data_IF_833355859228
#
_entry.id   IF_833355859228
#
_cell.length_a   1.000
_cell.length_b   1.000
_cell.length_c   1.000
_cell.angle_alpha   90.00
_cell.angle_beta   90.00
_cell.angle_gamma   90.00
#
_symmetry.space_group_name_H-M   'P 1'
#
loop_
_entity.id
_entity.type
_entity.pdbx_description
1 polymer ?
#
# COMPACT_ATOMS: atom_id res chain seq x y z
N UNK A 1 -35.93 -37.56 9.82
CA UNK A 1 -36.12 -36.27 10.84
C UNK A 1 -35.03 -35.15 9.96
N UNK A 2 -36.03 -34.10 9.58
CA UNK A 2 -35.12 -33.72 8.78
C UNK A 2 -35.09 -31.80 9.61
N UNK A 3 -34.05 -31.87 9.84
CA UNK A 3 -32.70 -30.85 10.34
C UNK A 3 -33.22 -29.35 9.70
N UNK A 4 -34.26 -28.68 10.45
CA UNK A 4 -34.37 -27.07 10.54
C UNK A 4 -33.44 -26.23 10.73
N UNK A 5 -32.83 -25.92 9.45
CA UNK A 5 -31.96 -24.98 9.66
C UNK A 5 -32.10 -23.44 9.99
N UNK A 6 -31.95 -23.20 11.33
CA UNK A 6 -32.62 -21.84 11.50
C UNK A 6 -31.28 -20.97 11.75
N UNK A 7 -31.47 -19.73 11.47
CA UNK A 7 -30.23 -18.39 11.35
C UNK A 7 -28.78 -18.19 12.40
N UNK A 8 -30.11 -18.79 13.53
CA UNK A 8 -29.25 -18.99 14.79
C UNK A 8 -28.27 -19.89 15.06
N UNK A 9 -28.70 -21.27 14.10
CA UNK A 9 -28.18 -22.71 14.51
C UNK A 9 -26.79 -22.69 13.37
N UNK A 10 -27.57 -21.97 12.14
CA UNK A 10 -25.91 -21.86 11.10
C UNK A 10 -25.15 -20.79 11.96
N UNK A 11 -25.43 -19.50 12.38
CA UNK A 11 -24.28 -19.28 13.05
C UNK A 11 -23.23 -19.64 14.34
N UNK A 12 -23.78 -20.45 14.97
CA UNK A 12 -23.44 -21.47 15.69
C UNK A 12 -22.27 -22.16 14.90
N UNK A 13 -22.76 -22.96 14.00
CA UNK A 13 -21.99 -23.85 13.02
C UNK A 13 -20.50 -23.09 12.32
N UNK A 14 -21.14 -21.92 11.33
CA UNK A 14 -20.16 -21.58 11.60
C UNK A 14 -19.51 -20.37 11.91
N UNK A 15 -19.54 -19.94 12.85
CA UNK A 15 -18.70 -19.36 14.40
C UNK A 15 -17.97 -20.63 15.38
N UNK A 16 -18.24 -21.87 14.88
CA UNK A 16 -17.52 -23.16 15.23
C UNK A 16 -16.58 -23.49 14.27
N UNK A 17 -16.78 -23.65 12.68
CA UNK A 17 -15.92 -23.77 11.58
C UNK A 17 -14.81 -22.96 11.87
N UNK A 18 -15.54 -21.69 11.67
CA UNK A 18 -13.90 -20.33 11.77
C UNK A 18 -12.90 -20.62 12.71
N UNK A 19 -12.91 -20.81 13.82
CA UNK A 19 -11.98 -21.66 14.78
C UNK A 19 -11.18 -22.51 14.23
N UNK A 20 -11.93 -23.72 13.42
CA UNK A 20 -11.37 -24.55 12.62
C UNK A 20 -10.53 -24.08 11.47
N UNK A 21 -10.66 -23.15 11.06
CA UNK A 21 -9.82 -22.68 9.80
C UNK A 21 -8.64 -21.85 10.26
N UNK A 22 -8.50 -21.50 11.47
CA UNK A 22 -7.13 -20.84 11.98
C UNK A 22 -6.03 -21.69 12.37
N UNK A 23 -6.26 -22.73 12.15
CA UNK A 23 -5.29 -23.67 12.44
C UNK A 23 -4.42 -24.08 10.92
N UNK A 24 -5.16 -23.88 9.92
CA UNK A 24 -4.35 -24.08 8.38
C UNK A 24 -3.63 -22.55 8.14
N UNK A 25 -3.87 -21.61 9.26
CA UNK A 25 -3.14 -20.72 9.01
C UNK A 25 -1.27 -20.44 9.53
N UNK A 26 -1.11 -21.92 10.42
CA UNK A 26 0.29 -22.41 11.21
C UNK A 26 1.17 -22.37 10.53
N UNK A 27 0.71 -22.68 9.04
CA UNK A 27 2.24 -22.54 8.00
C UNK A 27 3.24 -21.75 8.25
N UNK A 28 4.54 -21.86 8.75
CA UNK A 28 5.15 -20.59 8.64
C UNK A 28 5.59 -20.64 7.26
N UNK A 29 5.34 -18.59 6.64
CA UNK A 29 5.40 -18.99 5.51
C UNK A 29 3.84 -18.51 4.59
N UNK A 30 3.19 -18.64 4.99
CA UNK A 30 2.02 -19.01 4.16
C UNK A 30 0.91 -17.38 3.60
N UNK A 31 1.65 -16.44 5.26
CA UNK A 31 1.25 -15.44 5.27
C UNK A 31 1.99 -13.61 5.48
N UNK A 32 1.52 -12.87 5.10
CA UNK A 32 2.65 -11.78 5.02
C UNK A 32 4.34 -11.93 4.17
N UNK A 33 4.55 -11.66 3.16
CA UNK A 33 5.65 -10.56 2.67
C UNK A 33 4.85 -9.37 3.09
N UNK A 34 4.73 -8.73 4.07
CA UNK A 34 4.77 -7.86 4.20
C UNK A 34 5.63 -6.50 3.35
N UNK A 35 5.24 -5.87 2.41
CA UNK A 35 5.72 -5.37 1.05
C UNK A 35 6.30 -3.61 1.74
N UNK A 36 5.81 -3.65 3.35
CA UNK A 36 6.58 -2.27 4.32
C UNK A 36 8.35 -2.40 4.03
N UNK A 37 9.01 -2.46 2.86
CA UNK A 37 10.27 -1.89 3.14
C UNK A 37 10.50 -1.08 3.65
N UNK A 38 11.66 -0.74 4.57
CA UNK A 38 12.50 0.07 5.36
C UNK A 38 11.98 1.56 4.16
N UNK A 39 11.66 2.90 5.25
CA UNK A 39 11.35 4.25 4.42
C UNK A 39 12.47 4.35 3.70
N UNK A 40 11.87 5.19 2.36
CA UNK A 40 13.18 5.89 2.18
C UNK A 40 13.95 6.76 2.10
N UNK A 41 14.93 6.99 2.76
CA UNK A 41 15.49 8.36 3.36
C UNK A 41 16.12 9.26 1.78
N UNK A 42 15.62 10.85 1.63
CA UNK A 42 16.15 11.20 0.40
C UNK A 42 17.19 11.09 -0.22
N UNK A 43 18.21 10.99 1.14
CA UNK A 43 19.79 11.37 1.50
C UNK A 43 20.48 10.30 0.22
N UNK A 44 19.67 8.80 0.51
CA UNK A 44 19.68 7.50 -0.49
C UNK A 44 19.84 7.58 -1.87
N UNK A 45 18.87 8.63 -2.21
CA UNK A 45 18.85 8.77 -3.64
C UNK A 45 20.07 9.16 -4.29
N UNK A 46 20.41 7.75 -5.59
CA UNK A 46 21.58 7.84 -6.72
C UNK A 46 21.22 9.16 -7.33
N UNK A 47 20.23 9.34 -7.96
CA UNK A 47 19.65 10.45 -8.68
C UNK A 47 18.59 11.06 -8.59
N UNK A 48 18.48 11.96 -8.42
CA UNK A 48 17.21 13.33 -8.26
C UNK A 48 16.72 13.85 -9.75
N UNK A 49 15.43 13.36 -10.29
CA UNK A 49 15.39 14.07 -11.95
C UNK A 49 13.63 15.36 -11.58
N UNK A 50 14.30 15.99 -12.14
CA UNK A 50 12.34 17.01 -12.01
C UNK A 50 11.66 16.58 -13.51
N UNK A 51 10.92 16.01 -13.25
CA UNK A 51 9.83 15.45 -14.03
C UNK A 51 8.16 16.71 -13.60
N UNK A 52 6.73 16.15 -14.05
CA UNK A 52 5.37 16.29 -13.73
C UNK A 52 4.61 15.22 -13.44
N UNK A 53 3.90 15.63 -12.81
CA UNK A 53 2.83 14.85 -12.03
C UNK A 53 1.37 14.60 -13.39
N UNK A 54 1.37 13.70 -13.76
CA UNK A 54 0.03 13.59 -14.76
C UNK A 54 -0.84 12.83 -14.20
N UNK A 55 -1.15 12.94 -13.08
CA UNK A 55 -2.32 12.02 -12.33
C UNK A 55 -3.43 13.08 -12.49
N UNK A 56 -3.30 14.38 -12.73
CA UNK A 56 -4.08 15.50 -12.87
C UNK A 56 -3.83 16.34 -13.67
N UNK A 57 -5.04 17.16 -14.37
CA UNK A 57 -4.35 18.54 -15.40
C UNK A 57 -4.04 18.99 -15.21
N UNK A 58 -3.34 19.67 -13.65
CA UNK A 58 -2.84 20.77 -13.10
C UNK A 58 -1.09 20.04 -13.86
N UNK A 59 -0.94 19.08 -13.83
CA UNK A 59 0.72 18.91 -14.00
C UNK A 59 1.67 19.42 -13.13
N UNK A 60 1.38 19.17 -11.88
CA UNK A 60 2.48 20.02 -10.32
C UNK A 60 3.71 19.51 -11.14
N UNK A 61 4.77 20.28 -10.95
CA UNK A 61 6.37 19.72 -10.90
C UNK A 61 6.61 18.94 -9.42
N UNK A 62 7.22 18.01 -9.83
CA UNK A 62 7.99 17.19 -9.08
C UNK A 62 9.72 16.47 -9.16
N UNK A 63 9.77 16.59 -7.97
CA UNK A 63 11.50 16.05 -7.83
C UNK A 63 11.31 14.57 -7.67
N UNK A 64 11.65 13.04 -8.21
CA UNK A 64 11.13 12.00 -8.58
C UNK A 64 13.04 11.30 -8.13
N UNK A 65 13.14 11.18 -6.90
CA UNK A 65 14.09 10.15 -5.94
C UNK A 65 14.63 9.02 -6.33
N UNK A 66 15.55 8.71 -6.96
CA UNK A 66 15.36 7.18 -7.85
C UNK A 66 16.80 6.45 -7.00
N UNK A 67 16.42 5.32 -7.04
CA UNK A 67 17.79 4.17 -6.33
C UNK A 67 17.24 3.34 -7.45
N UNK A 68 18.79 2.60 -7.84
CA UNK A 68 18.48 1.25 -7.89
C UNK A 68 17.60 1.17 -9.57
N UNK A 69 17.47 1.87 -10.18
CA UNK A 69 16.84 2.05 -11.54
C UNK A 69 14.96 2.33 -11.05
N UNK A 70 14.94 2.00 -9.95
CA UNK A 70 13.26 3.09 -9.93
C UNK A 70 13.01 4.05 -8.81
N UNK A 71 12.09 4.34 -9.04
CA UNK A 71 11.53 5.73 -8.28
C UNK A 71 11.18 5.40 -7.23
N UNK A 72 11.74 5.94 -5.61
CA UNK A 72 11.32 5.73 -4.43
C UNK A 72 10.62 6.37 -3.57
N UNK A 73 11.03 7.55 -3.94
CA UNK A 73 9.42 8.78 -3.51
C UNK A 73 10.21 10.01 -4.55
N UNK A 74 8.90 10.54 -4.24
CA UNK A 74 8.15 12.05 -4.83
C UNK A 74 8.32 12.92 -4.02
N UNK A 75 8.78 14.26 -4.45
CA UNK A 75 8.21 15.39 -3.62
C UNK A 75 8.08 16.37 -4.74
N UNK A 76 7.39 17.48 -3.91
CA UNK A 76 7.06 18.52 -4.86
C UNK A 76 8.38 19.36 -5.35
N UNK A 77 8.43 20.09 -6.63
CA UNK A 77 9.52 20.51 -6.80
C UNK A 77 9.19 22.16 -5.82
N UNK A 78 10.20 22.75 -5.38
CA UNK A 78 10.14 24.02 -5.20
C UNK A 78 10.03 25.18 -6.48
N UNK A 79 10.61 25.48 -6.94
CA UNK A 79 10.73 25.81 -7.92
C UNK A 79 10.29 26.00 -9.36
N UNK A 80 9.07 24.77 -9.50
CA UNK A 80 7.86 25.14 -10.01
C UNK A 80 6.68 25.69 -9.41
N UNK A 81 6.14 27.02 -10.27
CA UNK A 81 5.01 27.92 -9.85
C UNK A 81 3.77 26.81 -9.17
N UNK A 82 3.46 25.99 -9.54
CA UNK A 82 2.56 25.63 -9.04
C UNK A 82 2.24 24.20 -7.72
N UNK A 83 3.56 24.00 -7.78
CA UNK A 83 3.70 22.98 -6.62
C UNK A 83 4.56 23.86 -5.46
N UNK A 84 5.54 24.56 -5.68
CA UNK A 84 6.28 25.29 -4.53
C UNK A 84 6.85 24.07 -3.57
N UNK A 85 7.11 22.84 -3.95
CA UNK A 85 7.70 22.23 -3.02
C UNK A 85 6.60 21.14 -2.11
N UNK A 86 5.15 21.49 -2.73
CA UNK A 86 3.91 20.78 -2.26
C UNK A 86 3.44 19.81 -3.06
N UNK A 87 2.54 18.69 -2.18
CA UNK A 87 2.07 17.49 -3.20
C UNK A 87 0.60 17.27 -2.54
N UNK A 88 -0.22 16.96 -3.62
CA UNK A 88 -1.55 15.91 -3.05
C UNK A 88 -1.09 14.65 -2.59
N UNK A 89 -2.25 14.33 -2.21
CA UNK A 89 -1.97 12.60 -1.47
C UNK A 89 -2.44 11.99 -2.72
N UNK A 90 -2.95 12.53 -3.85
CA UNK A 90 -3.02 11.14 -4.86
C UNK A 90 -1.82 11.39 -5.52
#
# INVERSE_FOLDING_TARGET
MKAELNRRKFLHIAGATGIGASLAGTVPGAVTKSFCEPGFDLEEAEEVVSSVCEICFWKCGIKAYKRGGRVRAIMGNPDHPLSRGRLCPR
#
